data_IF_805708196558
#
_entry.id   IF_805708196558
#
_cell.length_a   1.000
_cell.length_b   1.000
_cell.length_c   1.000
_cell.angle_alpha   90.00
_cell.angle_beta   90.00
_cell.angle_gamma   90.00
#
_symmetry.space_group_name_H-M   'P 1'
#
loop_
_entity.id
_entity.type
_entity.pdbx_description
1 polymer ?
#
# COMPACT_ATOMS: atom_id res chain seq x y z
N UNK A 1 -17.50 14.46 -22.12
CA UNK A 1 -18.62 15.07 -22.02
C UNK A 1 -18.68 14.91 -20.30
N UNK A 2 -19.13 15.57 -19.36
CA UNK A 2 -19.58 15.60 -18.21
C UNK A 2 -21.01 15.35 -17.57
N UNK A 3 -20.91 14.18 -16.84
CA UNK A 3 -22.52 13.84 -16.19
C UNK A 3 -22.89 14.23 -15.04
N UNK A 4 -24.04 14.52 -15.01
CA UNK A 4 -24.72 15.63 -14.12
C UNK A 4 -25.28 13.72 -12.64
N UNK A 5 -24.70 13.59 -11.98
CA UNK A 5 -25.59 12.98 -10.73
C UNK A 5 -26.00 13.79 -10.14
N UNK A 6 -27.35 12.94 -9.34
CA UNK A 6 -27.88 13.67 -7.87
C UNK A 6 -27.12 12.07 -6.73
N UNK A 7 -27.05 12.77 -6.00
CA UNK A 7 -26.27 12.07 -5.04
C UNK A 7 -26.87 12.84 -3.61
N UNK A 8 -27.57 11.66 -3.11
CA UNK A 8 -28.25 12.21 -1.19
C UNK A 8 -29.16 13.83 -2.01
N UNK A 9 -29.50 14.08 -3.14
CA UNK A 9 -30.21 15.16 -3.56
C UNK A 9 -29.31 16.22 -4.20
N UNK A 10 -27.82 16.27 -4.42
CA UNK A 10 -27.66 17.51 -4.49
C UNK A 10 -26.71 16.69 -5.91
N UNK A 11 -26.71 17.98 -6.71
CA UNK A 11 -26.18 17.74 -8.51
C UNK A 11 -24.56 17.54 -8.29
N UNK A 12 -24.09 16.67 -8.98
CA UNK A 12 -22.82 16.85 -8.97
C UNK A 12 -22.44 16.62 -10.12
N UNK A 13 -20.87 17.35 -10.75
CA UNK A 13 -20.96 16.79 -12.10
C UNK A 13 -19.84 15.93 -12.13
N UNK A 14 -19.56 15.02 -12.77
CA UNK A 14 -18.19 13.77 -12.67
C UNK A 14 -17.60 13.58 -14.17
N UNK A 15 -16.41 12.97 -14.64
CA UNK A 15 -16.56 12.35 -15.63
C UNK A 15 -17.27 11.26 -16.26
N UNK A 16 -17.01 10.44 -15.15
CA UNK A 16 -17.92 9.11 -15.66
C UNK A 16 -18.82 8.62 -14.73
N UNK A 17 -19.63 7.50 -14.77
CA UNK A 17 -20.74 7.27 -14.01
C UNK A 17 -20.09 6.30 -13.01
N UNK A 18 -20.43 6.48 -11.73
CA UNK A 18 -19.92 5.75 -10.53
C UNK A 18 -19.85 3.60 -10.88
N UNK A 19 -19.18 3.02 -10.97
CA UNK A 19 -19.17 1.85 -10.80
C UNK A 19 -19.92 1.12 -9.33
N UNK A 20 -20.33 0.14 -9.53
CA UNK A 20 -21.21 -1.03 -8.88
C UNK A 20 -20.60 -0.78 -7.81
N UNK A 21 -19.14 -0.88 -7.45
CA UNK A 21 -18.56 -0.68 -6.22
C UNK A 21 -19.34 0.41 -5.19
N UNK A 22 -18.42 0.90 -5.97
CA UNK A 22 -18.93 2.55 -5.43
C UNK A 22 -20.46 2.96 -5.20
N UNK A 23 -21.12 2.44 -6.00
CA UNK A 23 -22.67 2.41 -5.90
C UNK A 23 -23.26 2.27 -4.49
N UNK A 24 -22.63 0.73 -4.20
CA UNK A 24 -23.01 -0.28 -3.10
C UNK A 24 -22.13 0.50 -1.77
N UNK A 25 -21.27 1.16 -2.07
CA UNK A 25 -20.56 1.82 -0.74
C UNK A 25 -21.16 3.47 -0.67
N UNK A 26 -22.11 3.80 -1.23
CA UNK A 26 -22.66 5.21 -1.24
C UNK A 26 -24.28 4.47 -0.15
N UNK A 27 -24.63 3.08 -1.15
CA UNK A 27 -25.85 2.68 -0.40
C UNK A 27 -25.80 2.01 1.21
N UNK A 28 -24.69 1.55 1.34
CA UNK A 28 -24.50 0.73 2.56
C UNK A 28 -23.84 1.93 3.20
N UNK A 29 -22.88 2.64 3.49
CA UNK A 29 -22.30 3.68 4.62
C UNK A 29 -23.13 5.16 4.37
N UNK A 30 -23.64 5.41 3.44
CA UNK A 30 -24.24 6.70 3.40
C UNK A 30 -25.65 6.75 3.19
N UNK A 31 -26.60 5.74 3.00
CA UNK A 31 -27.62 4.90 3.12
C UNK A 31 -28.35 6.36 1.81
N UNK A 32 -27.52 6.19 0.31
CA UNK A 32 -27.97 6.92 -0.55
C UNK A 32 -27.62 6.36 -1.74
N UNK A 33 -28.23 6.51 -2.97
CA UNK A 33 -28.44 6.17 -4.17
C UNK A 33 -27.69 7.19 -5.06
N UNK A 34 -27.16 6.82 -6.16
CA UNK A 34 -26.38 7.70 -7.22
C UNK A 34 -27.60 7.33 -8.07
N UNK A 35 -28.00 8.85 -9.05
CA UNK A 35 -28.86 8.27 -9.79
C UNK A 35 -28.16 9.34 -10.79
N UNK A 36 -28.84 9.33 -12.35
CA UNK A 36 -28.39 10.32 -13.39
C UNK A 36 -29.49 11.34 -13.20
N UNK A 37 -29.23 12.99 -13.05
CA UNK A 37 -29.65 13.76 -13.14
C UNK A 37 -30.32 13.70 -14.48
N UNK A 38 -31.74 14.25 -14.30
CA UNK A 38 -32.31 15.05 -15.84
C UNK A 38 -31.94 16.24 -15.61
N UNK A 39 -31.40 16.87 -16.91
CA UNK A 39 -31.37 18.63 -17.10
C UNK A 39 -32.79 19.43 -16.74
N UNK A 40 -33.15 19.64 -15.59
CA UNK A 40 -34.34 20.67 -15.18
C UNK A 40 -33.55 20.97 -14.53
N UNK A 41 -33.60 22.98 -14.64
CA UNK A 41 -33.04 23.64 -14.26
C UNK A 41 -32.97 24.13 -12.94
N UNK A 42 -31.74 25.39 -12.53
CA UNK A 42 -31.69 25.77 -11.51
C UNK A 42 -31.18 25.61 -10.04
N UNK A 43 -30.54 24.61 -10.33
CA UNK A 43 -29.48 24.17 -8.63
C UNK A 43 -28.46 23.96 -9.09
N UNK A 44 -27.89 24.79 -7.95
CA UNK A 44 -26.52 25.11 -7.82
C UNK A 44 -25.67 23.94 -7.82
N UNK A 45 -24.60 23.87 -8.85
CA UNK A 45 -23.60 22.59 -9.00
C UNK A 45 -22.71 22.74 -8.18
N UNK A 46 -22.59 22.02 -7.35
CA UNK A 46 -21.51 21.40 -6.16
C UNK A 46 -20.43 20.80 -6.61
N UNK A 47 -19.67 21.01 -6.09
CA UNK A 47 -18.12 20.33 -6.46
C UNK A 47 -17.96 19.01 -5.83
N UNK A 48 -17.61 17.70 -6.31
CA UNK A 48 -17.38 16.76 -5.57
C UNK A 48 -16.80 16.65 -4.70
N UNK A 49 -16.41 17.65 -3.94
CA UNK A 49 -15.49 17.76 -2.80
C UNK A 49 -16.50 18.12 -1.48
N UNK A 50 -17.53 18.99 -2.18
CA UNK A 50 -18.43 19.15 -1.11
C UNK A 50 -19.49 18.19 -0.48
N UNK A 51 -19.63 17.06 -1.23
CA UNK A 51 -19.71 15.95 -1.08
C UNK A 51 -19.50 15.18 0.25
N UNK A 52 -18.72 15.66 0.54
CA UNK A 52 -17.98 15.10 2.06
C UNK A 52 -18.66 15.97 3.36
N UNK A 53 -19.01 16.97 2.88
CA UNK A 53 -19.20 17.68 4.30
C UNK A 53 -20.55 17.69 4.76
N UNK A 54 -21.40 16.72 4.07
CA UNK A 54 -22.90 16.77 4.04
C UNK A 54 -23.24 15.29 4.90
N UNK A 55 -22.10 14.12 5.21
CA UNK A 55 -21.75 13.02 5.73
C UNK A 55 -20.93 13.14 7.30
N UNK A 56 -21.38 13.92 8.13
CA UNK A 56 -20.69 14.53 9.22
C UNK A 56 -20.39 13.29 9.84
N UNK A 57 -19.10 13.45 10.81
CA UNK A 57 -18.65 11.86 11.38
C UNK A 57 -17.46 12.71 12.22
N UNK A 58 -17.55 11.89 13.18
CA UNK A 58 -15.80 12.73 14.31
C UNK A 58 -14.62 12.54 13.33
N UNK A 59 -14.03 13.64 13.50
CA UNK A 59 -13.09 13.94 12.49
C UNK A 59 -11.73 12.93 13.17
N UNK A 60 -11.19 11.85 12.73
CA UNK A 60 -10.30 11.30 13.84
C UNK A 60 -9.58 10.93 12.00
N UNK A 61 -8.18 10.62 12.07
CA UNK A 61 -6.76 10.50 11.58
C UNK A 61 -5.72 9.42 11.59
N UNK A 62 -5.13 8.68 10.78
CA UNK A 62 -3.93 8.02 10.92
C UNK A 62 -3.39 8.89 10.16
N UNK A 63 -1.98 9.79 10.64
CA UNK A 63 -0.78 10.05 10.03
C UNK A 63 0.20 8.67 9.17
N UNK A 64 0.55 9.44 7.42
CA UNK A 64 1.24 8.06 6.89
C UNK A 64 2.34 9.68 6.11
N UNK A 65 3.23 8.95 5.53
CA UNK A 65 4.63 9.72 5.16
C UNK A 65 5.21 8.98 3.98
N UNK A 66 5.68 9.59 3.30
CA UNK A 66 6.40 9.15 1.95
C UNK A 66 8.25 9.27 2.25
N UNK A 67 8.90 8.25 1.96
CA UNK A 67 10.01 8.13 2.27
C UNK A 67 11.21 8.82 2.17
N UNK A 68 10.96 9.84 1.75
CA UNK A 68 11.21 11.62 1.79
C UNK A 68 11.05 12.58 3.40
N UNK A 69 9.71 12.31 3.56
CA UNK A 69 9.16 12.88 5.04
C UNK A 69 9.64 12.27 6.22
N UNK A 70 10.80 11.28 6.26
CA UNK A 70 10.59 10.67 7.43
C UNK A 70 11.68 11.23 8.04
N UNK A 71 12.53 12.28 7.77
CA UNK A 71 13.38 13.59 8.50
C UNK A 71 12.31 14.33 8.81
N UNK A 72 11.48 14.70 8.69
CA UNK A 72 10.49 16.08 8.94
C UNK A 72 10.52 16.27 10.42
N UNK A 73 9.86 17.34 10.76
CA UNK A 73 10.08 17.52 12.27
C UNK A 73 8.29 16.92 12.72
N UNK A 74 7.05 16.81 11.62
CA UNK A 74 5.98 16.22 11.97
C UNK A 74 6.27 15.04 12.29
N UNK A 75 7.06 13.97 11.59
CA UNK A 75 7.69 12.59 11.88
C UNK A 75 7.93 12.62 12.97
N UNK A 76 9.29 13.23 13.36
CA UNK A 76 10.34 13.36 14.48
C UNK A 76 9.03 13.27 16.32
N UNK A 77 8.57 14.14 15.49
CA UNK A 77 7.24 14.79 16.99
C UNK A 77 5.82 13.65 17.45
N UNK A 78 5.47 12.84 15.75
CA UNK A 78 5.05 12.14 16.30
C UNK A 78 5.48 10.76 16.86
N UNK A 79 6.31 10.39 16.53
CA UNK A 79 6.98 9.05 16.68
C UNK A 79 7.85 9.26 18.16
N UNK A 80 8.10 10.32 18.46
CA UNK A 80 8.72 10.66 20.11
C UNK A 80 7.16 10.85 21.04
N UNK A 81 6.23 11.01 20.53
CA UNK A 81 4.62 11.16 21.40
C UNK A 81 4.04 9.81 21.36
N UNK A 82 5.12 8.84 20.75
CA UNK A 82 4.33 7.05 20.76
C UNK A 82 3.30 6.95 19.35
N UNK A 83 3.11 7.88 18.74
CA UNK A 83 2.60 7.57 17.60
C UNK A 83 3.50 6.99 16.86
N UNK A 84 2.33 5.84 16.00
CA UNK A 84 2.93 4.90 15.47
C UNK A 84 2.70 5.44 13.80
N UNK A 85 2.74 6.17 12.69
CA UNK A 85 2.64 6.69 11.66
C UNK A 85 2.72 5.69 10.28
N UNK A 86 1.85 5.73 9.85
CA UNK A 86 2.76 4.53 8.28
C UNK A 86 4.13 4.86 7.49
N UNK A 87 4.78 4.51 7.03
CA UNK A 87 5.59 4.61 5.82
C UNK A 87 5.36 4.20 4.72
N UNK A 88 5.12 5.04 3.64
CA UNK A 88 5.03 4.10 2.20
C UNK A 88 6.44 3.98 1.78
N UNK A 89 6.28 2.67 1.17
CA UNK A 89 7.30 2.23 0.64
C UNK A 89 7.47 2.70 -0.84
N UNK A 90 8.67 3.01 -1.04
CA UNK A 90 8.82 3.12 -2.52
C UNK A 90 8.22 2.66 -3.56
N UNK A 91 7.79 2.77 -5.14
CA UNK A 91 7.37 2.24 -5.52
C UNK A 91 8.18 1.79 -6.27
N UNK A 92 9.47 2.07 -6.39
CA UNK A 92 10.99 1.71 -7.08
C UNK A 92 11.51 1.05 -6.43
N UNK A 93 12.73 0.56 -6.80
CA UNK A 93 13.53 0.19 -5.88
C UNK A 93 13.91 0.49 -4.71
N UNK A 94 14.65 0.36 -3.61
CA UNK A 94 14.97 0.73 -2.40
C UNK A 94 16.45 1.41 -2.64
N UNK A 95 16.73 2.59 -3.01
CA UNK A 95 18.05 2.93 -2.37
C UNK A 95 18.84 2.54 -1.25
N UNK A 96 19.94 2.00 -1.16
CA UNK A 96 20.45 1.84 0.30
C UNK A 96 20.32 2.31 1.35
N UNK A 97 20.01 3.75 1.03
CA UNK A 97 20.19 4.83 2.05
C UNK A 97 18.61 4.92 2.12
N UNK A 98 17.85 5.32 1.42
CA UNK A 98 16.15 5.45 1.81
C UNK A 98 16.00 3.61 2.33
N UNK A 99 16.44 2.58 2.02
CA UNK A 99 16.58 1.46 3.04
C UNK A 99 16.46 1.64 4.70
N UNK A 100 17.83 2.21 4.64
CA UNK A 100 18.43 2.50 5.90
C UNK A 100 17.38 3.48 6.87
N UNK A 101 17.32 4.27 6.30
CA UNK A 101 16.30 5.37 6.80
C UNK A 101 14.76 4.83 7.04
N UNK A 102 14.11 4.04 6.20
CA UNK A 102 12.81 3.77 6.20
C UNK A 102 12.92 2.55 7.44
N UNK A 103 14.34 1.40 7.21
CA UNK A 103 14.13 0.77 8.17
C UNK A 103 14.37 1.54 9.79
N UNK A 104 15.27 2.40 10.06
CA UNK A 104 15.30 3.18 10.89
C UNK A 104 13.73 3.67 11.44
N UNK A 105 13.03 3.69 10.77
CA UNK A 105 11.50 4.55 10.78
C UNK A 105 10.92 3.70 11.20
N UNK A 106 10.67 2.19 10.73
CA UNK A 106 10.19 1.44 11.42
C UNK A 106 10.84 0.41 12.52
N UNK A 107 11.68 -0.12 12.69
CA UNK A 107 12.46 0.20 13.88
C UNK A 107 11.87 0.74 15.08
N UNK A 108 11.78 2.08 14.69
CA UNK A 108 11.22 3.17 15.58
C UNK A 108 9.61 3.35 15.82
N UNK A 109 8.99 2.22 15.09
CA UNK A 109 7.29 2.05 15.41
C UNK A 109 5.89 2.78 14.09
N UNK A 110 7.37 2.92 13.14
CA UNK A 110 6.60 3.05 11.87
C UNK A 110 5.94 2.03 10.89
N UNK A 111 4.82 2.21 10.41
CA UNK A 111 4.36 0.40 9.86
C UNK A 111 4.33 0.77 8.46
N UNK A 112 5.18 -0.03 8.10
CA UNK A 112 4.93 -0.24 6.49
C UNK A 112 3.82 -0.31 5.47
N UNK A 113 3.81 0.57 4.47
CA UNK A 113 2.95 0.78 3.81
C UNK A 113 3.28 0.64 2.50
N UNK A 114 2.80 -0.63 1.31
CA UNK A 114 3.23 -0.84 0.51
C UNK A 114 2.43 -0.77 -0.77
N UNK A 115 2.96 -0.11 -2.08
CA UNK A 115 1.73 0.66 -2.93
C UNK A 115 1.11 -0.63 -3.81
N UNK A 116 0.07 -0.29 -4.45
CA UNK A 116 -0.64 -1.64 -5.23
C UNK A 116 -0.79 -1.09 -5.93
N UNK A 117 -0.54 -1.48 -7.61
CA UNK A 117 -0.91 -1.55 -8.71
C UNK A 117 -2.13 -1.85 -8.68
N UNK A 118 -3.30 -1.99 -9.31
CA UNK A 118 -4.44 -3.20 -9.56
C UNK A 118 -4.08 -4.22 -10.23
N UNK A 119 -3.51 -3.17 -11.74
CA UNK A 119 -3.18 -4.11 -12.93
C UNK A 119 -1.82 -5.01 -13.22
N UNK A 120 -1.22 -4.67 -11.68
CA UNK A 120 0.25 -5.05 -11.41
C UNK A 120 -0.11 -6.53 -10.19
N UNK A 121 -1.33 -6.95 -9.82
CA UNK A 121 -0.99 -7.71 -8.50
C UNK A 121 -0.13 -8.65 -8.53
N UNK A 122 0.71 -9.21 -9.42
CA UNK A 122 1.69 -10.16 -9.42
C UNK A 122 3.25 -9.16 -8.88
N UNK A 123 3.36 -8.26 -10.07
CA UNK A 123 4.16 -7.04 -9.08
C UNK A 123 4.46 -6.73 -7.43
N UNK A 124 2.90 -6.52 -6.94
CA UNK A 124 2.69 -6.33 -5.43
C UNK A 124 3.24 -7.50 -4.73
N UNK A 125 2.50 -9.27 -5.14
CA UNK A 125 2.95 -9.78 -4.09
C UNK A 125 4.38 -9.74 -4.19
N UNK A 126 5.21 -10.02 -5.21
CA UNK A 126 6.58 -10.21 -5.42
C UNK A 126 7.42 -9.26 -4.65
N UNK A 127 6.96 -7.65 -4.74
CA UNK A 127 7.15 -7.00 -3.76
C UNK A 127 6.84 -7.07 -2.24
N UNK A 128 5.87 -7.60 -1.57
CA UNK A 128 5.65 -7.36 -0.65
C UNK A 128 6.46 -8.60 -0.17
N UNK A 129 6.91 -9.45 -0.62
CA UNK A 129 7.38 -10.71 -0.06
C UNK A 129 8.92 -10.64 0.13
N UNK A 130 9.12 -9.43 -0.93
CA UNK A 130 10.91 -9.01 -1.09
C UNK A 130 10.63 -8.11 0.35
N UNK A 131 10.16 -7.01 0.50
CA UNK A 131 10.38 -6.17 1.60
C UNK A 131 10.04 -6.69 2.67
N UNK A 132 9.09 -7.79 3.19
CA UNK A 132 9.23 -9.19 4.52
C UNK A 132 9.95 -9.23 4.41
N UNK A 133 10.46 -9.89 3.59
CA UNK A 133 12.59 -10.11 3.66
C UNK A 133 13.56 -9.49 3.84
N UNK A 134 13.34 -8.39 4.22
CA UNK A 134 14.26 -7.24 3.79
C UNK A 134 13.92 -6.53 5.13
N UNK A 135 12.41 -6.80 6.46
CA UNK A 135 12.47 -6.91 7.56
C UNK A 135 11.58 -5.53 7.19
N UNK A 136 10.87 -5.06 6.37
CA UNK A 136 10.18 -3.54 5.95
C UNK A 136 8.81 -4.40 5.60
N UNK A 137 8.54 -5.63 6.14
CA UNK A 137 6.96 -6.18 6.39
C UNK A 137 5.43 -5.22 5.93
N UNK A 138 4.90 -5.60 4.96
CA UNK A 138 3.93 -4.55 4.50
C UNK A 138 2.96 -5.01 5.52
N UNK A 139 1.69 -3.50 6.16
CA UNK A 139 0.54 -4.25 7.09
C UNK A 139 -0.29 -3.61 6.12
N UNK A 140 -0.42 -2.24 5.02
CA UNK A 140 -1.23 -2.11 4.49
C UNK A 140 -0.82 -1.98 3.09
N UNK A 141 -2.17 -1.57 2.06
CA UNK A 141 -1.50 -1.27 0.70
C UNK A 141 -2.13 0.20 0.57
N UNK A 142 -1.42 0.97 -0.46
CA UNK A 142 -1.62 2.42 -1.06
C UNK A 142 -1.84 2.21 -2.59
N UNK A 143 -3.24 2.62 -2.78
CA UNK A 143 -3.77 2.36 -4.50
C UNK A 143 -4.09 4.10 -4.65
N UNK A 144 -3.18 4.43 -5.60
CA UNK A 144 -3.58 5.75 -6.03
C UNK A 144 -4.50 6.11 -7.44
N UNK A 145 -4.77 5.11 -7.73
CA UNK A 145 -5.35 5.28 -9.11
C UNK A 145 -7.15 5.48 -8.71
N UNK A 146 -7.01 5.65 -7.50
CA UNK A 146 -8.83 5.74 -7.00
C UNK A 146 -9.36 4.63 -6.68
N UNK A 147 -10.93 4.95 -6.64
CA UNK A 147 -11.92 4.19 -6.29
C UNK A 147 -12.24 3.33 -7.90
N UNK A 148 -12.05 1.78 -7.84
CA UNK A 148 -12.00 1.40 -9.46
C UNK A 148 -13.04 -0.02 -8.60
N UNK A 149 -13.69 -0.79 -9.55
CA UNK A 149 -14.32 -2.15 -9.34
C UNK A 149 -13.72 -3.01 -9.09
N UNK A 150 -12.11 -3.06 -9.39
CA UNK A 150 -11.47 -4.18 -8.99
C UNK A 150 -10.83 -4.21 -7.55
N UNK A 151 -11.31 -3.42 -7.17
CA UNK A 151 -10.65 -3.35 -5.78
C UNK A 151 -10.89 -4.46 -4.61
N UNK A 152 -12.27 -4.97 -5.03
CA UNK A 152 -13.29 -6.21 -4.45
C UNK A 152 -12.92 -7.06 -4.60
N UNK A 153 -11.97 -7.63 -5.77
CA UNK A 153 -11.31 -8.74 -6.34
C UNK A 153 -9.54 -8.99 -5.56
N UNK A 154 -9.36 -7.90 -5.09
CA UNK A 154 -8.15 -8.11 -4.27
C UNK A 154 -8.44 -8.92 -2.81
N UNK A 155 -7.19 -9.34 -2.80
CA UNK A 155 -6.63 -10.15 -1.71
C UNK A 155 -7.29 -9.48 -0.04
N UNK A 156 -7.71 -10.31 1.00
CA UNK A 156 -7.81 -9.61 2.51
C UNK A 156 -7.06 -8.50 2.50
N UNK A 157 -7.45 -7.86 3.30
CA UNK A 157 -6.51 -6.83 4.01
C UNK A 157 -6.95 -5.04 3.42
N UNK A 158 -6.09 -4.63 4.09
CA UNK A 158 -6.47 -3.35 4.29
C UNK A 158 -5.71 -2.24 3.47
N UNK A 159 -6.87 -1.49 2.56
CA UNK A 159 -6.55 -0.39 1.35
C UNK A 159 -6.48 0.52 1.95
N UNK A 160 -5.70 1.17 1.24
CA UNK A 160 -5.08 3.23 1.62
C UNK A 160 -5.33 4.05 0.26
N UNK A 161 -6.93 4.43 0.04
CA UNK A 161 -6.86 4.67 -1.55
C UNK A 161 -6.84 6.41 -1.65
N UNK A 162 -6.40 6.68 -2.50
CA UNK A 162 -5.77 8.01 -2.80
C UNK A 162 -6.38 8.33 -4.24
N UNK A 163 -7.08 9.26 -4.09
CA UNK A 163 -7.83 9.63 -5.27
C UNK A 163 -7.55 11.10 -5.76
N UNK A 164 -6.65 10.98 -6.88
CA UNK A 164 -5.85 12.26 -7.31
C UNK A 164 -6.68 13.29 -8.51
N UNK A 165 -7.61 12.78 -8.85
CA UNK A 165 -8.70 13.16 -9.88
C UNK A 165 -9.75 14.01 -9.71
N UNK A 166 -9.94 15.14 -9.55
CA UNK A 166 -10.85 16.21 -9.33
C UNK A 166 -12.08 15.95 -9.89
N UNK A 167 -12.08 15.59 -10.62
CA UNK A 167 -13.13 15.14 -11.59
C UNK A 167 -14.17 13.67 -10.91
N UNK A 168 -13.18 12.74 -10.23
CA UNK A 168 -13.97 11.33 -9.85
C UNK A 168 -14.84 11.38 -8.44
N UNK A 169 -15.75 11.12 -8.16
CA UNK A 169 -16.67 11.50 -7.21
C UNK A 169 -16.11 10.71 -5.86
N UNK A 170 -16.02 11.67 -5.09
CA UNK A 170 -15.24 11.07 -3.55
C UNK A 170 -16.19 10.79 -2.89
N UNK A 171 -15.33 9.29 -2.31
CA UNK A 171 -16.50 8.91 -1.23
C UNK A 171 -15.76 9.83 0.10
N UNK A 172 -17.12 10.02 0.81
CA UNK A 172 -16.94 11.00 2.12
C UNK A 172 -15.97 10.19 3.03
N UNK A 173 -15.05 10.58 3.86
CA UNK A 173 -13.91 9.37 4.53
C UNK A 173 -14.80 8.62 6.04
N UNK A 174 -14.70 8.03 5.96
CA UNK A 174 -14.70 6.54 6.43
C UNK A 174 -14.25 5.25 6.75
N UNK A 175 -13.93 4.39 7.56
CA UNK A 175 -13.83 3.13 7.51
C UNK A 175 -15.02 2.54 6.77
N UNK A 176 -14.66 1.70 5.26
CA UNK A 176 -15.25 1.14 4.85
C UNK A 176 -14.80 -1.22 5.01
N UNK A 177 -15.97 -1.38 5.31
CA UNK A 177 -15.33 -2.95 5.45
C UNK A 177 -16.26 -3.48 4.76
N UNK A 178 -15.62 -3.99 3.49
CA UNK A 178 -16.36 -5.21 2.44
C UNK A 178 -15.83 -6.60 2.88
N UNK A 179 -16.66 -7.26 3.34
CA UNK A 179 -16.09 -8.62 3.35
C UNK A 179 -14.91 -8.62 4.45
N UNK A 180 -13.81 -9.04 3.89
CA UNK A 180 -12.22 -9.23 4.16
C UNK A 180 -11.35 -8.16 3.70
N UNK A 181 -12.14 -7.17 3.48
CA UNK A 181 -11.77 -6.01 3.00
C UNK A 181 -11.79 -4.66 4.25
N UNK A 182 -10.63 -3.61 3.77
CA UNK A 182 -10.63 -2.76 5.10
C UNK A 182 -10.38 -1.01 4.31
N UNK A 183 -11.18 -0.23 3.53
CA UNK A 183 -11.03 0.72 2.94
C UNK A 183 -10.80 2.23 3.54
N UNK A 184 -10.13 2.69 3.47
CA UNK A 184 -9.73 4.12 4.25
C UNK A 184 -9.08 5.38 2.93
N UNK A 185 -10.28 6.51 3.06
CA UNK A 185 -9.50 7.50 2.17
C UNK A 185 -8.29 8.23 3.08
N UNK A 186 -7.64 8.59 1.23
CA UNK A 186 -6.31 8.95 1.96
C UNK A 186 -6.74 10.43 1.27
N UNK A 187 -5.65 11.68 2.33
CA UNK A 187 -5.81 12.83 1.65
C UNK A 187 -4.81 13.62 1.70
N UNK A 188 -4.33 14.66 0.98
CA UNK A 188 -3.27 15.33 1.47
C UNK A 188 -2.87 16.64 1.81
N UNK A 189 -4.64 17.53 2.14
CA UNK A 189 -5.08 18.49 2.54
C UNK A 189 -6.03 17.98 3.44
N UNK A 190 -5.65 18.40 5.11
CA UNK A 190 -6.61 17.69 5.75
C UNK A 190 -7.71 19.10 5.91
N UNK A 191 -7.68 20.22 5.65
CA UNK A 191 -8.65 21.67 6.02
C UNK A 191 -10.10 21.28 5.22
N UNK A 192 -10.14 20.78 4.95
CA UNK A 192 -11.97 20.53 4.09
C UNK A 192 -12.62 18.98 4.59
N UNK A 193 -11.86 18.30 5.50
CA UNK A 193 -12.44 16.61 5.54
C UNK A 193 -12.95 16.56 6.74
N UNK A 194 -14.42 15.86 6.96
CA UNK A 194 -14.63 15.13 8.14
C UNK A 194 -14.66 13.75 7.91
N UNK A 195 -15.05 12.78 9.18
CA UNK A 195 -14.53 11.73 9.46
C UNK A 195 -13.57 10.67 9.31
N UNK A 196 -13.28 9.97 9.36
CA UNK A 196 -11.92 9.09 9.59
C UNK A 196 -10.96 9.31 7.73
N UNK A 197 -9.69 10.18 8.59
CA UNK A 197 -8.72 9.93 7.26
C UNK A 197 -6.95 9.15 7.47
N UNK A 198 -7.10 9.33 6.20
CA UNK A 198 -5.22 8.99 6.34
C UNK A 198 -4.93 10.05 5.77
N UNK A 199 -3.98 10.88 6.21
CA UNK A 199 -3.72 12.22 6.06
C UNK A 199 -1.87 11.82 5.39
N UNK A 200 -1.32 12.13 4.16
CA UNK A 200 -0.36 12.19 3.82
C UNK A 200 0.48 13.46 4.33
N UNK A 201 1.70 12.78 4.94
CA UNK A 201 2.81 13.78 5.15
C UNK A 201 2.10 15.25 5.65
N UNK A 202 1.71 15.03 6.63
CA UNK A 202 0.68 15.31 7.90
C UNK A 202 1.68 17.26 8.25
N UNK A 203 1.04 18.14 7.89
CA UNK A 203 1.97 19.69 8.62
C UNK A 203 2.06 19.45 9.88
N UNK A 204 2.86 20.24 10.71
CA UNK A 204 3.50 20.37 12.08
C UNK A 204 2.34 20.70 12.68
N UNK A 205 1.87 20.35 13.72
CA UNK A 205 1.36 21.18 14.73
C UNK A 205 -0.27 20.49 14.78
N UNK A 206 -0.63 19.53 13.94
CA UNK A 206 -2.15 18.61 13.92
C UNK A 206 -3.10 18.32 15.02
N UNK A 207 -3.52 18.46 15.76
CA UNK A 207 -4.47 17.54 16.80
C UNK A 207 -4.01 16.54 16.71
N UNK A 208 -3.30 16.14 17.87
CA UNK A 208 -3.01 14.39 18.13
C UNK A 208 -4.20 13.67 18.87
N UNK A 209 -5.41 14.26 19.38
CA UNK A 209 -6.12 13.60 20.01
C UNK A 209 -7.10 13.11 19.33
N UNK A 210 -7.26 13.17 18.37
CA UNK A 210 -8.08 12.24 17.36
C UNK A 210 -7.50 11.49 16.25
N UNK A 211 -6.54 10.85 16.94
CA UNK A 211 -5.31 9.45 16.31
C UNK A 211 -6.12 8.63 16.92
N UNK A 212 -6.37 7.73 15.72
CA UNK A 212 -7.44 6.66 15.45
C UNK A 212 -6.36 5.55 14.35
N UNK A 213 -5.59 4.35 14.66
CA UNK A 213 -5.58 3.67 13.96
C UNK A 213 -6.44 2.75 12.87
N UNK A 214 -6.11 2.23 11.98
CA UNK A 214 -6.82 1.64 10.90
C UNK A 214 -6.78 0.38 11.50
N UNK A 215 -7.53 -0.68 10.57
CA UNK A 215 -7.07 -2.24 10.99
C UNK A 215 -5.93 -2.66 10.03
N UNK A 216 -5.15 -2.85 10.81
CA UNK A 216 -3.59 -3.46 10.14
C UNK A 216 -3.78 -4.95 9.52
N UNK A 217 -3.06 -4.99 8.46
CA UNK A 217 -3.27 -6.34 7.90
C UNK A 217 -3.31 -6.70 6.39
N UNK A 218 -2.51 -7.47 5.65
CA UNK A 218 -2.62 -7.85 4.37
C UNK A 218 -1.74 -9.12 3.23
N UNK A 219 -2.74 -9.35 2.81
CA UNK A 219 -2.33 -10.99 2.29
C UNK A 219 -2.31 -11.10 1.03
N UNK A 220 -1.32 -11.91 0.14
CA UNK A 220 -1.19 -12.00 -1.07
C UNK A 220 -0.99 -13.44 -1.63
N UNK A 221 -0.81 -13.86 -2.78
CA UNK A 221 -0.49 -14.80 -3.54
C UNK A 221 0.68 -14.75 -4.11
N UNK A 222 1.59 -15.34 -4.07
CA UNK A 222 3.04 -15.54 -4.59
C UNK A 222 3.35 -17.15 -5.11
N UNK A 223 3.20 -17.15 -6.36
CA UNK A 223 3.44 -18.65 -6.62
C UNK A 223 2.27 -19.94 -5.34
N UNK A 224 1.17 -19.29 -6.21
CA UNK A 224 -0.06 -20.92 -5.28
C UNK A 224 0.47 -20.55 -3.67
N UNK A 225 1.37 -19.81 -3.29
CA UNK A 225 1.47 -19.68 -1.94
C UNK A 225 1.05 -18.33 -1.02
N UNK A 226 0.15 -18.59 -0.09
CA UNK A 226 -0.61 -17.52 0.25
C UNK A 226 0.30 -17.04 1.63
N UNK A 227 0.27 -15.74 2.07
CA UNK A 227 1.11 -15.24 3.24
C UNK A 227 -0.26 -14.23 3.39
N UNK A 228 -0.41 -14.57 4.70
CA UNK A 228 -0.58 -12.98 5.59
C UNK A 228 -0.31 -12.35 6.75
N UNK A 229 0.16 -11.20 6.61
CA UNK A 229 0.75 -10.21 7.38
C UNK A 229 -0.29 -9.64 8.41
N UNK A 230 0.29 -10.47 9.73
CA UNK A 230 -0.79 -9.38 10.75
C UNK A 230 0.27 -8.82 11.63
N UNK A 231 -0.64 -8.12 12.86
CA UNK A 231 0.35 -7.15 13.54
C UNK A 231 1.53 -8.30 14.40
N UNK A 232 0.83 -9.28 14.39
CA UNK A 232 2.16 -10.00 15.12
C UNK A 232 3.38 -10.78 14.46
N UNK A 233 2.87 -10.64 12.80
CA UNK A 233 3.98 -11.66 12.62
C UNK A 233 3.57 -12.08 10.95
N UNK A 234 4.06 -12.61 10.23
CA UNK A 234 3.52 -13.49 8.58
C UNK A 234 3.48 -14.67 9.22
N UNK A 235 2.00 -15.45 8.19
CA UNK A 235 1.80 -16.38 8.36
C UNK A 235 1.73 -17.05 7.04
N UNK A 236 2.20 -18.00 6.71
CA UNK A 236 2.53 -18.41 5.66
C UNK A 236 2.94 -20.19 5.45
N UNK A 237 3.40 -20.50 4.71
CA UNK A 237 3.61 -22.35 4.40
C UNK A 237 5.34 -22.60 4.80
N UNK A 238 5.63 -23.40 5.29
CA UNK A 238 6.77 -23.23 5.00
C UNK A 238 7.73 -23.09 3.70
N UNK A 239 6.72 -23.49 2.56
CA UNK A 239 7.53 -23.49 1.46
C UNK A 239 7.16 -21.58 1.42
N UNK A 240 6.72 -20.54 1.64
CA UNK A 240 6.52 -19.37 2.08
C UNK A 240 7.66 -18.95 2.61
N UNK A 241 8.24 -19.40 3.68
CA UNK A 241 9.31 -18.95 4.74
C UNK A 241 10.56 -19.49 3.62
N UNK A 242 10.98 -20.57 2.94
CA UNK A 242 11.63 -20.50 1.54
C UNK A 242 11.53 -19.13 0.79
N UNK A 243 10.28 -19.01 0.32
CA UNK A 243 10.19 -18.14 -1.22
C UNK A 243 10.73 -16.44 0.03
N UNK A 244 10.61 -16.70 0.89
CA UNK A 244 10.94 -15.31 1.54
C UNK A 244 12.00 -15.12 1.51
N UNK A 245 13.54 -16.44 2.02
CA UNK A 245 14.49 -16.07 2.54
C UNK A 245 15.28 -15.87 0.83
N UNK A 246 14.35 -16.55 -0.11
CA UNK A 246 14.83 -16.67 -1.58
C UNK A 246 15.25 -15.54 -2.24
N UNK A 247 13.95 -14.82 -1.78
CA UNK A 247 13.88 -13.12 -2.22
C UNK A 247 14.58 -12.39 -1.95
N UNK A 248 15.64 -12.61 -0.83
CA UNK A 248 16.50 -11.75 -0.43
C UNK A 248 17.17 -11.53 -1.24
N UNK A 249 17.84 -12.76 -1.98
CA UNK A 249 19.56 -12.93 -2.70
C UNK A 249 18.73 -12.76 -4.54
N UNK A 250 17.42 -13.68 -4.87
CA UNK A 250 17.30 -13.38 -6.31
C UNK A 250 16.52 -12.56 -6.97
N UNK A 251 16.47 -11.58 -5.79
CA UNK A 251 15.90 -10.19 -6.42
C UNK A 251 16.55 -9.14 -6.38
N UNK A 252 17.45 -9.11 -5.88
CA UNK A 252 18.76 -8.12 -5.75
C UNK A 252 19.46 -8.81 -7.36
N UNK A 253 19.69 -9.87 -7.47
CA UNK A 253 20.14 -10.57 -8.62
C UNK A 253 19.88 -9.97 -9.78
N UNK A 254 18.65 -10.04 -9.98
CA UNK A 254 17.64 -9.67 -11.39
C UNK A 254 17.81 -8.28 -11.31
N UNK A 255 17.89 -7.86 -10.28
CA UNK A 255 18.58 -5.91 -10.61
C UNK A 255 19.85 -5.46 -10.85
N UNK A 256 20.73 -6.60 -10.71
CA UNK A 256 22.09 -6.52 -11.32
C UNK A 256 22.41 -6.88 -12.64
N UNK A 257 21.32 -8.05 -13.01
CA UNK A 257 21.43 -8.52 -14.82
C UNK A 257 20.03 -7.27 -15.06
N UNK A 258 19.14 -6.45 -14.91
CA UNK A 258 17.63 -5.87 -15.26
C UNK A 258 18.75 -4.15 -15.61
N UNK A 259 19.28 -3.93 -14.80
CA UNK A 259 19.83 -2.76 -15.05
C UNK A 259 21.05 -2.04 -16.32
N UNK A 260 20.25 -1.96 -16.84
CA UNK A 260 20.94 -1.12 -18.67
C UNK A 260 21.81 -1.87 -18.97
N UNK A 261 21.84 -3.58 -19.87
CA UNK A 261 22.26 -4.24 -20.51
C UNK A 261 21.82 -4.32 -22.06
N UNK A 262 22.48 -3.77 -23.13
CA UNK A 262 21.24 -3.99 -23.71
C UNK A 262 21.30 -5.29 -24.61
N UNK A 263 20.14 -5.98 -24.39
CA UNK A 263 19.72 -6.44 -25.75
C UNK A 263 20.00 -8.29 -25.82
N UNK A 264 20.56 -8.86 -24.83
CA UNK A 264 20.70 -10.49 -24.72
C UNK A 264 20.58 -11.35 -23.77
N UNK A 265 19.18 -10.62 -23.16
CA UNK A 265 18.96 -11.34 -21.79
C UNK A 265 17.30 -11.91 -22.05
N UNK A 266 16.47 -11.56 -23.46
CA UNK A 266 15.04 -11.58 -23.61
C UNK A 266 15.35 -12.89 -24.59
N UNK A 267 15.86 -13.96 -24.25
CA UNK A 267 16.32 -15.12 -24.42
C UNK A 267 15.97 -16.23 -23.70
N UNK A 268 16.59 -15.64 -22.50
CA UNK A 268 16.43 -16.62 -20.78
C UNK A 268 15.01 -16.71 -20.27
N UNK A 269 14.23 -16.07 -20.72
CA UNK A 269 12.58 -16.14 -20.44
C UNK A 269 12.23 -17.99 -20.79
N UNK A 270 11.53 -18.20 -19.32
CA UNK A 270 11.00 -19.29 -19.14
C UNK A 270 11.06 -20.75 -19.00
N UNK A 271 12.28 -21.53 -18.41
CA UNK A 271 12.51 -22.73 -18.37
C UNK A 271 13.82 -23.41 -17.47
N UNK A 272 14.60 -22.69 -17.13
CA UNK A 272 15.63 -23.06 -16.73
C UNK A 272 16.47 -22.54 -15.80
N UNK A 273 15.66 -21.24 -15.56
CA UNK A 273 16.08 -20.55 -14.44
C UNK A 273 15.74 -20.94 -13.17
N UNK A 274 14.89 -21.39 -12.37
CA UNK A 274 14.82 -22.21 -11.25
C UNK A 274 15.92 -23.08 -10.81
N UNK A 275 16.33 -24.17 -11.66
CA UNK A 275 17.45 -25.22 -11.06
C UNK A 275 18.62 -24.63 -11.06
N UNK A 276 19.49 -23.22 -12.05
CA UNK A 276 20.41 -22.69 -11.86
C UNK A 276 20.86 -21.46 -10.65
N UNK A 277 19.21 -21.66 -10.37
CA UNK A 277 19.49 -20.78 -9.21
C UNK A 277 19.14 -21.59 -8.02
N UNK A 278 18.97 -22.95 -7.63
CA UNK A 278 18.94 -23.64 -6.89
C UNK A 278 20.17 -24.02 -7.18
N UNK A 279 20.56 -24.60 -7.78
CA UNK A 279 22.36 -25.18 -7.91
C UNK A 279 23.16 -23.85 -7.69
N UNK A 280 22.85 -22.38 -8.23
CA UNK A 280 23.72 -21.16 -7.33
C UNK A 280 23.51 -21.21 -5.95
N UNK A 281 22.56 -21.20 -5.27
CA UNK A 281 22.25 -20.79 -4.19
C UNK A 281 23.19 -22.45 -3.44
N UNK A 282 23.20 -23.55 -3.81
CA UNK A 282 23.27 -24.58 -3.48
C UNK A 282 25.30 -24.65 -3.18
N UNK A 283 25.71 -24.01 -4.08
CA UNK A 283 26.86 -24.17 -4.68
C UNK A 283 27.58 -22.94 -3.42
N UNK A 284 27.06 -21.68 -3.69
CA UNK A 284 27.19 -21.06 -2.63
C UNK A 284 27.02 -21.26 -0.90
N UNK A 285 26.10 -21.50 -0.46
CA UNK A 285 25.60 -22.68 0.84
C UNK A 285 27.34 -23.33 1.02
N UNK A 286 27.93 -24.16 -0.30
CA UNK A 286 29.05 -25.17 0.01
C UNK A 286 30.29 -24.16 0.24
N UNK A 287 30.46 -23.57 -0.27
CA UNK A 287 31.76 -22.27 -0.34
C UNK A 287 31.99 -21.68 1.08
N UNK A 288 30.15 -21.04 1.53
CA UNK A 288 30.21 -20.80 3.30
C UNK A 288 31.10 -21.76 4.02
N UNK A 289 30.18 -23.18 3.81
CA UNK A 289 30.91 -23.93 4.76
C UNK A 289 32.38 -24.21 4.95
N UNK A 290 32.43 -24.24 3.40
CA UNK A 290 34.06 -24.47 3.14
C UNK A 290 34.75 -23.42 3.87
N UNK A 291 34.75 -22.35 3.95
CA UNK A 291 35.25 -21.37 4.06
C UNK A 291 35.39 -21.15 5.92
N UNK A 292 33.99 -21.73 6.69
CA UNK A 292 33.72 -21.40 7.99
C UNK A 292 35.07 -23.01 8.38
N UNK A 293 34.46 -23.92 7.54
CA UNK A 293 35.43 -25.65 8.04
C UNK A 293 36.76 -25.12 7.93
N UNK A 294 37.78 -24.80 6.80
CA UNK A 294 38.69 -23.91 6.51
C UNK A 294 39.26 -22.82 7.78
N UNK A 295 38.17 -21.73 8.49
CA UNK A 295 38.98 -21.08 9.23
C UNK A 295 38.81 -21.87 10.66
N UNK A 296 38.16 -23.00 10.61
CA UNK A 296 38.00 -23.67 12.10
C UNK A 296 39.44 -24.33 12.00
N UNK A 297 40.17 -25.25 10.65
CA UNK A 297 40.59 -25.95 11.02
C UNK A 297 42.19 -25.11 11.27
N UNK A 298 42.15 -23.72 10.66
CA UNK A 298 43.28 -22.74 10.54
C UNK A 298 43.33 -21.98 12.49
N UNK A 299 41.99 -22.28 13.07
CA UNK A 299 41.98 -21.57 14.43
C UNK A 299 42.28 -22.94 15.35
N UNK A 300 42.82 -24.20 14.73
CA UNK A 300 43.06 -25.43 15.72
C UNK A 300 44.91 -25.51 15.52
N UNK A 301 45.33 -25.30 14.89
CA UNK A 301 47.09 -25.26 15.05
C UNK A 301 47.28 -23.96 15.52
#
# INVERSE_FOLDING_TARGET
MSLLLNICGILVATSQFPDTTLQQFYQQYYHCNIQLAKTDSSTQLETPQTVAELFPQPATWWPIFTSDQLNSESFKQLIAKGIRPGVILPNEYFSAIKYYEIKKAVNQGAIPIAFYQMTHSKYFAAKATFSMAIGLRPLAALIETGWDENIIAQPAGSYIIQSNSPDELPIPARKIQHHQHYFYQAITDPSQSTGYQVVINPPLGMPLNNIEYPQLGISWDLNRTQFTSTQEGIETSLWGYILITLSTVVIPLDYIYSAHYPSLLSTFGSSISWISLLLGGGLLLILIISIIRRRRINARN
#
